data_IF_242420506486
#
_entry.id   IF_242420506486
#
_cell.length_a   1.000
_cell.length_b   1.000
_cell.length_c   1.000
_cell.angle_alpha   90.00
_cell.angle_beta   90.00
_cell.angle_gamma   90.00
#
_symmetry.space_group_name_H-M   'P 1'
#
loop_
_entity.id
_entity.type
_entity.pdbx_description
1 polymer ?
#
# COMPACT_ATOMS: atom_id res chain seq x y z
N UNK A 1 -12.66 11.61 -29.71
CA UNK A 1 -12.11 11.13 -28.53
C UNK A 1 -12.55 11.99 -26.97
N UNK A 2 -11.28 12.43 -26.68
CA UNK A 2 -11.54 13.45 -25.91
C UNK A 2 -12.45 14.30 -24.90
N UNK A 3 -13.18 15.52 -26.58
CA UNK A 3 -14.24 15.69 -26.40
C UNK A 3 -15.55 15.53 -26.44
N UNK A 4 -15.72 14.12 -26.15
CA UNK A 4 -16.81 13.34 -25.48
C UNK A 4 -17.07 13.58 -23.95
N UNK A 5 -15.30 13.15 -23.34
CA UNK A 5 -15.79 13.47 -22.06
C UNK A 5 -15.69 14.72 -21.14
N UNK A 6 -15.45 15.73 -22.59
CA UNK A 6 -15.96 17.21 -22.17
C UNK A 6 -14.42 17.64 -21.61
N UNK A 7 -13.18 17.07 -22.00
CA UNK A 7 -11.91 17.52 -21.57
C UNK A 7 -11.63 19.10 -22.51
N UNK A 8 -11.06 19.68 -21.55
CA UNK A 8 -10.81 21.38 -22.31
C UNK A 8 -9.51 21.27 -23.55
N UNK A 9 -9.79 21.86 -24.31
CA UNK A 9 -8.47 21.82 -25.67
C UNK A 9 -7.46 22.27 -24.62
N UNK A 10 -7.19 23.59 -24.22
CA UNK A 10 -5.79 23.67 -23.70
C UNK A 10 -5.09 22.87 -22.87
N UNK A 11 -6.11 22.32 -21.70
CA UNK A 11 -5.62 21.08 -21.05
C UNK A 11 -4.94 19.96 -21.56
N UNK A 12 -5.56 19.64 -22.85
CA UNK A 12 -5.16 18.28 -23.75
C UNK A 12 -4.04 18.66 -24.33
N UNK A 13 -3.93 20.11 -24.67
CA UNK A 13 -2.34 20.61 -25.59
C UNK A 13 -1.49 20.61 -24.66
N UNK A 14 -1.46 20.61 -23.28
CA UNK A 14 -0.49 20.78 -22.05
C UNK A 14 -0.42 19.76 -21.77
N UNK A 15 -1.31 18.38 -21.84
CA UNK A 15 -1.14 16.95 -21.80
C UNK A 15 -0.73 16.41 -22.90
N UNK A 16 0.09 16.73 -23.93
CA UNK A 16 0.66 16.97 -25.07
C UNK A 16 2.10 16.76 -24.95
N UNK A 17 2.35 17.73 -23.79
CA UNK A 17 3.58 18.62 -23.74
C UNK A 17 4.10 17.58 -22.64
N UNK A 18 3.29 17.75 -21.86
CA UNK A 18 3.57 17.16 -20.49
C UNK A 18 3.90 15.54 -20.74
N UNK A 19 3.17 14.97 -21.69
CA UNK A 19 3.55 13.32 -21.91
C UNK A 19 5.41 13.34 -22.48
N UNK A 20 5.28 14.56 -23.63
CA UNK A 20 6.92 14.38 -24.09
C UNK A 20 7.88 14.37 -22.93
N UNK A 21 7.95 15.14 -22.21
CA UNK A 21 8.63 15.27 -20.54
C UNK A 21 8.71 14.03 -19.90
N UNK A 22 8.33 13.78 -19.79
CA UNK A 22 7.62 12.24 -18.70
C UNK A 22 8.37 11.15 -18.85
N UNK A 23 8.70 11.38 -20.77
CA UNK A 23 9.33 9.83 -21.07
C UNK A 23 10.34 9.25 -20.50
N UNK A 24 11.17 10.10 -20.06
CA UNK A 24 12.56 9.61 -19.88
C UNK A 24 12.25 8.71 -18.19
N UNK A 25 11.51 9.14 -17.47
CA UNK A 25 10.73 8.24 -16.16
C UNK A 25 9.59 6.86 -16.77
N UNK A 26 8.84 7.23 -17.65
CA UNK A 26 8.13 6.20 -17.99
C UNK A 26 8.99 5.13 -18.68
N UNK A 27 10.58 5.07 -19.34
CA UNK A 27 11.69 3.87 -19.59
C UNK A 27 11.82 3.48 -18.72
N UNK A 28 12.27 3.95 -17.00
CA UNK A 28 12.83 3.61 -16.17
C UNK A 28 11.39 2.32 -15.94
N UNK A 29 10.27 3.48 -15.50
CA UNK A 29 8.41 2.52 -14.60
C UNK A 29 8.89 1.05 -15.84
N UNK A 30 9.18 1.21 -16.84
CA UNK A 30 8.53 0.22 -18.03
C UNK A 30 9.82 -1.12 -17.80
N UNK A 31 11.25 -0.55 -17.74
CA UNK A 31 12.58 -1.66 -16.73
C UNK A 31 11.76 -2.33 -15.48
N UNK A 32 11.55 -1.81 -14.85
CA UNK A 32 11.09 -1.60 -13.17
C UNK A 32 9.80 -2.65 -13.50
N UNK A 33 8.70 -2.76 -14.14
CA UNK A 33 7.60 -3.37 -14.95
C UNK A 33 8.18 -4.81 -15.25
N UNK A 34 9.32 -4.96 -16.44
CA UNK A 34 9.59 -6.07 -16.88
C UNK A 34 10.65 -6.73 -15.18
N UNK A 35 11.55 -6.40 -14.69
CA UNK A 35 11.95 -6.86 -14.11
C UNK A 35 11.05 -7.58 -13.09
N UNK A 36 9.51 -6.90 -12.68
CA UNK A 36 9.19 -7.42 -11.26
C UNK A 36 7.57 -8.89 -12.29
N UNK A 37 7.82 -8.50 -13.86
CA UNK A 37 7.00 -9.12 -14.49
C UNK A 37 7.69 -10.35 -14.48
N UNK A 38 8.75 -10.30 -14.99
CA UNK A 38 9.78 -12.30 -14.71
C UNK A 38 10.09 -12.30 -13.49
N UNK A 39 9.80 -11.69 -11.92
CA UNK A 39 10.45 -12.38 -11.31
C UNK A 39 9.17 -12.94 -10.62
N UNK A 40 7.61 -12.58 -10.90
CA UNK A 40 6.70 -12.77 -10.90
C UNK A 40 6.46 -14.45 -11.82
N UNK A 41 6.42 -14.29 -13.10
CA UNK A 41 6.57 -15.80 -13.73
C UNK A 41 7.74 -16.75 -13.36
N UNK A 42 8.63 -16.31 -13.02
CA UNK A 42 9.27 -17.36 -12.44
C UNK A 42 9.53 -17.79 -11.25
N UNK A 43 8.96 -16.98 -10.46
CA UNK A 43 7.80 -17.97 -9.54
C UNK A 43 6.99 -18.46 -9.42
N UNK A 44 6.26 -18.47 -10.51
CA UNK A 44 5.00 -19.88 -11.12
C UNK A 44 5.95 -20.50 -11.29
N UNK A 45 6.65 -20.80 -12.49
CA UNK A 45 7.18 -21.15 -12.82
C UNK A 45 8.08 -22.34 -11.85
N UNK A 46 8.53 -21.66 -11.26
CA UNK A 46 9.63 -22.54 -9.70
C UNK A 46 8.93 -23.27 -8.78
N UNK A 47 7.72 -22.73 -8.50
CA UNK A 47 6.30 -23.55 -7.70
C UNK A 47 5.67 -24.11 -8.32
N UNK A 48 6.04 -24.91 -9.69
CA UNK A 48 5.03 -25.44 -10.20
C UNK A 48 3.49 -24.87 -9.95
N UNK A 49 2.95 -24.05 -10.55
CA UNK A 49 1.93 -23.38 -10.76
C UNK A 49 0.96 -24.23 -11.68
N UNK A 50 0.19 -24.78 -11.39
CA UNK A 50 -0.78 -25.90 -12.52
C UNK A 50 -1.98 -25.34 -12.62
N UNK A 51 -3.53 -26.18 -13.12
CA UNK A 51 -4.75 -25.51 -13.75
C UNK A 51 -5.15 -25.93 -12.06
N UNK A 52 -4.89 -26.64 -11.23
CA UNK A 52 -5.51 -27.30 -10.50
C UNK A 52 -5.32 -26.37 -8.87
N UNK A 53 -4.30 -25.83 -8.40
CA UNK A 53 -4.57 -24.41 -8.11
C UNK A 53 -5.15 -23.33 -7.99
N UNK A 54 -5.99 -23.54 -9.51
CA UNK A 54 -6.87 -22.46 -9.15
C UNK A 54 -8.40 -22.82 -8.76
N UNK A 55 -8.43 -23.76 -8.54
CA UNK A 55 -9.45 -24.27 -7.67
C UNK A 55 -9.41 -24.10 -5.98
N UNK A 56 -11.34 -23.71 -5.94
CA UNK A 56 -10.98 -23.44 -4.22
C UNK A 56 -11.67 -24.27 -2.96
N UNK A 57 -11.43 -24.41 -1.91
CA UNK A 57 -12.78 -24.94 -1.72
C UNK A 57 -13.56 -24.51 -0.27
N UNK A 58 -14.37 -25.20 0.03
CA UNK A 58 -15.24 -24.32 1.05
C UNK A 58 -15.41 -25.11 2.53
N UNK A 59 -16.04 -24.90 3.70
CA UNK A 59 -15.93 -25.11 4.68
C UNK A 59 -14.65 -24.80 6.07
N UNK A 60 -13.78 -26.02 6.05
CA UNK A 60 -12.38 -25.67 6.66
C UNK A 60 -11.93 -25.35 5.58
N UNK A 61 -11.44 -25.75 4.74
CA UNK A 61 -10.24 -25.93 3.74
C UNK A 61 -9.14 -26.80 3.94
N UNK A 62 -9.15 -27.73 4.67
CA UNK A 62 -8.32 -28.24 5.16
C UNK A 62 -7.23 -28.98 3.94
N UNK A 63 -6.36 -29.04 4.05
CA UNK A 63 -5.08 -29.18 2.34
C UNK A 63 -5.48 -28.57 1.82
N UNK A 64 -5.98 -27.14 1.55
CA UNK A 64 -5.81 -26.50 0.36
C UNK A 64 -5.17 -26.41 -0.86
N UNK A 65 -4.91 -27.21 -1.32
CA UNK A 65 -3.42 -27.31 -2.56
C UNK A 65 -3.47 -25.85 -3.39
N UNK A 66 -4.53 -25.40 -3.56
CA UNK A 66 -4.52 -23.62 -3.96
C UNK A 66 -3.86 -22.76 -3.38
N UNK A 67 -4.62 -22.59 -2.23
CA UNK A 67 -4.31 -22.11 -1.43
C UNK A 67 -2.78 -22.07 -0.57
N UNK A 68 -2.35 -22.92 -0.43
CA UNK A 68 -1.46 -23.59 -0.09
C UNK A 68 0.08 -22.87 -1.23
N UNK A 69 -0.78 -23.38 -2.50
CA UNK A 69 0.66 -23.10 -3.64
C UNK A 69 0.80 -21.50 -3.67
N UNK A 70 -0.47 -20.61 -3.22
CA UNK A 70 -0.42 -19.18 -3.27
C UNK A 70 0.66 -18.74 -2.58
N UNK A 71 0.75 -19.50 -1.53
CA UNK A 71 1.43 -18.82 -0.29
C UNK A 71 3.20 -19.64 -0.44
N UNK A 72 3.22 -20.80 -1.18
CA UNK A 72 4.47 -20.81 -1.50
C UNK A 72 5.34 -19.64 -2.19
N UNK A 73 4.11 -19.07 -3.58
CA UNK A 73 4.43 -18.13 -4.71
C UNK A 73 4.85 -17.00 -4.12
N UNK A 74 4.11 -16.47 -2.90
CA UNK A 74 4.39 -15.27 -2.31
C UNK A 74 5.89 -15.41 -1.76
N UNK A 75 6.02 -16.63 -0.45
CA UNK A 75 6.87 -16.86 -0.14
C UNK A 75 8.69 -16.60 -1.38
N UNK A 76 8.30 -17.46 -2.49
CA UNK A 76 9.41 -17.38 -3.29
C UNK A 76 9.63 -15.91 -4.14
N UNK A 77 8.47 -14.77 -4.47
CA UNK A 77 8.89 -13.96 -4.83
C UNK A 77 9.48 -12.69 -3.73
N UNK A 78 8.51 -12.63 -2.63
CA UNK A 78 8.83 -12.13 -1.70
C UNK A 78 10.77 -12.64 -0.60
N UNK A 79 10.89 -13.32 -1.37
CA UNK A 79 12.71 -14.30 -0.40
C UNK A 79 12.08 -14.64 1.14
N UNK A 80 11.05 -14.79 1.23
CA UNK A 80 10.79 -15.51 2.89
C UNK A 80 10.47 -16.73 3.24
N UNK A 81 10.13 -17.39 4.60
CA UNK A 81 10.56 -18.39 4.53
C UNK A 81 8.99 -19.05 4.46
N UNK A 82 7.94 -17.94 5.02
CA UNK A 82 6.49 -18.64 4.79
C UNK A 82 5.69 -17.64 4.61
N UNK A 83 4.14 -17.87 4.01
CA UNK A 83 3.61 -16.38 4.13
C UNK A 83 2.26 -16.92 4.39
N UNK A 84 1.30 -15.86 4.40
CA UNK A 84 -0.51 -15.73 4.95
C UNK A 84 -0.94 -14.84 3.70
N UNK A 85 -1.82 -15.24 2.43
CA UNK A 85 -2.54 -15.11 1.52
C UNK A 85 -3.90 -15.68 1.82
N UNK A 86 -4.68 -14.60 2.08
CA UNK A 86 -6.09 -15.08 2.81
C UNK A 86 -7.11 -14.37 2.60
N UNK A 87 -8.14 -14.30 2.01
CA UNK A 87 -9.51 -13.38 2.02
C UNK A 87 -9.88 -13.14 3.23
N UNK A 88 -9.93 -14.03 4.31
CA UNK A 88 -10.36 -14.04 5.57
C UNK A 88 -9.55 -12.59 6.23
N UNK A 89 -8.34 -12.19 5.93
CA UNK A 89 -7.47 -11.20 6.06
C UNK A 89 -8.70 -10.05 5.35
N UNK A 90 -9.48 -9.84 5.95
CA UNK A 90 -10.23 -8.69 5.14
C UNK A 90 -9.98 -7.24 4.47
N UNK A 91 -8.57 -7.03 5.03
CA UNK A 91 -8.02 -5.53 4.77
C UNK A 91 -6.98 -5.48 5.44
N UNK A 92 -5.68 -4.57 4.44
CA UNK A 92 -4.32 -4.31 4.95
C UNK A 92 -4.66 -3.69 6.57
N UNK A 93 -5.38 -3.22 7.46
CA UNK A 93 -5.68 -2.98 8.57
C UNK A 93 -6.12 -4.14 9.53
N UNK A 94 -6.13 -4.66 8.68
CA UNK A 94 -7.09 -6.24 9.28
C UNK A 94 -5.77 -6.80 9.56
N UNK A 95 -4.89 -7.33 8.24
CA UNK A 95 -3.40 -7.78 8.51
C UNK A 95 -2.66 -7.16 9.59
N UNK A 96 -2.47 -6.04 9.39
CA UNK A 96 -1.37 -5.50 10.66
C UNK A 96 -1.93 -5.50 12.25
N UNK A 97 -3.28 -5.36 12.04
CA UNK A 97 -4.12 -5.64 13.66
C UNK A 97 -3.21 -7.42 14.01
N UNK A 98 -3.52 -8.41 13.15
CA UNK A 98 -3.53 -9.53 13.33
C UNK A 98 -1.82 -9.75 13.20
N UNK A 99 -0.84 -9.45 12.59
CA UNK A 99 0.29 -9.13 12.62
C UNK A 99 0.92 -8.42 14.52
N UNK A 100 0.36 -7.59 14.61
CA UNK A 100 0.77 -6.81 15.62
C UNK A 100 0.02 -7.56 17.30
N UNK A 101 -1.23 -8.03 17.13
CA UNK A 101 -1.77 -9.14 18.10
C UNK A 101 -0.82 -10.30 18.10
N UNK A 102 -0.81 -10.63 17.28
CA UNK A 102 -0.27 -12.03 16.80
C UNK A 102 1.61 -12.17 17.54
N UNK A 103 2.25 -11.06 17.61
CA UNK A 103 3.46 -10.85 17.49
C UNK A 103 3.98 -9.98 19.33
N UNK A 104 2.97 -9.16 19.12
CA UNK A 104 3.08 -8.71 20.73
C UNK A 104 2.12 -9.20 22.18
N UNK A 105 2.87 -9.01 22.92
CA UNK A 105 2.68 -9.12 24.26
C UNK A 105 2.27 -8.41 25.49
N UNK A 106 1.85 -8.61 26.69
CA UNK A 106 1.52 -6.99 27.81
C UNK A 106 3.07 -6.92 27.74
N UNK A 107 2.97 -5.75 28.17
CA UNK A 107 4.26 -5.46 28.83
C UNK A 107 5.89 -5.29 27.33
N UNK A 108 5.35 -5.80 26.32
CA UNK A 108 6.12 -5.35 25.14
C UNK A 108 6.07 -4.30 24.55
N UNK A 109 7.41 -3.89 24.20
CA UNK A 109 7.51 -2.24 23.67
C UNK A 109 7.63 -2.63 21.76
N UNK A 110 6.80 -1.87 21.10
CA UNK A 110 6.58 -1.65 19.74
C UNK A 110 7.60 -0.17 19.62
N UNK A 111 8.32 -0.31 18.78
CA UNK A 111 9.03 1.61 17.73
C UNK A 111 8.24 1.73 16.93
N UNK A 112 7.68 2.65 16.27
CA UNK A 112 7.57 3.17 14.99
C UNK A 112 8.84 4.20 14.64
N UNK A 113 9.71 3.80 13.95
CA UNK A 113 10.82 4.35 13.29
C UNK A 113 10.38 5.72 11.90
N UNK A 114 9.66 5.35 11.60
CA UNK A 114 8.83 6.48 10.56
C UNK A 114 7.95 7.37 10.67
N UNK A 115 8.09 7.79 12.16
CA UNK A 115 7.16 9.11 13.07
C UNK A 115 5.80 7.70 12.92
N UNK A 116 4.37 8.90 13.56
CA UNK A 116 3.65 7.94 13.46
C UNK A 116 2.59 7.19 12.63
N UNK A 117 2.57 6.26 12.42
CA UNK A 117 1.80 5.17 11.05
C UNK A 117 0.43 6.22 11.27
N UNK A 118 -0.49 5.93 9.83
CA UNK A 118 -1.17 6.19 9.23
C UNK A 118 -2.38 6.16 10.69
N UNK A 119 -3.92 6.59 10.44
CA UNK A 119 -4.74 6.73 11.59
C UNK A 119 -5.89 5.49 11.78
N UNK A 120 -5.75 4.77 10.91
CA UNK A 120 -6.05 3.54 11.57
C UNK A 120 -5.51 3.06 12.21
N UNK A 121 -3.95 2.53 11.92
CA UNK A 121 -3.04 1.78 12.54
C UNK A 121 -3.35 2.78 14.34
N UNK A 122 -2.90 3.87 14.56
CA UNK A 122 -3.09 4.38 15.45
C UNK A 122 -3.99 4.02 16.70
N UNK A 123 -5.03 3.95 15.52
CA UNK A 123 -6.46 3.46 16.49
C UNK A 123 -5.98 2.04 17.47
N UNK A 124 -5.57 1.06 15.90
CA UNK A 124 -5.09 -0.02 16.72
C UNK A 124 -4.13 -0.11 18.06
N UNK A 125 -3.31 0.95 17.60
CA UNK A 125 -2.08 1.16 19.13
C UNK A 125 -2.40 1.46 20.21
N UNK A 126 -3.65 2.14 19.77
CA UNK A 126 -4.19 3.25 21.14
C UNK A 126 -3.72 4.32 21.31
N UNK A 127 -3.04 5.23 20.42
CA UNK A 127 -2.68 6.93 20.05
C UNK A 127 -3.32 7.71 19.79
N UNK A 128 -4.91 7.09 18.56
CA UNK A 128 -5.24 7.63 18.38
C UNK A 128 -6.16 8.99 19.49
N UNK A 129 -7.12 9.83 19.03
CA UNK A 129 -8.24 10.87 19.91
C UNK A 129 -9.06 10.04 20.54
N UNK A 130 -9.23 9.09 19.58
CA UNK A 130 -11.07 7.95 20.06
C UNK A 130 -10.15 7.14 20.51
N UNK A 131 -9.95 6.26 21.41
CA UNK A 131 -9.13 5.48 22.40
C UNK A 131 -10.14 4.01 21.94
N UNK A 132 -9.69 2.80 21.85
CA UNK A 132 -10.54 1.97 21.53
C UNK A 132 -10.03 0.84 22.56
N UNK A 133 -11.06 0.25 23.25
CA UNK A 133 -11.12 -0.46 24.41
C UNK A 133 -10.05 -1.77 24.18
N UNK A 134 -10.42 -2.19 22.69
CA UNK A 134 -9.40 -3.28 21.80
C UNK A 134 -8.04 -3.13 21.42
N UNK A 135 -7.26 -2.18 22.01
CA UNK A 135 -6.14 -1.53 21.32
C UNK A 135 -5.25 -2.26 22.04
N UNK A 136 -4.34 -2.59 21.12
CA UNK A 136 -3.07 -2.70 21.82
C UNK A 136 -2.34 -2.64 23.10
N UNK A 137 -2.70 -1.23 23.71
CA UNK A 137 -2.41 -0.19 24.79
C UNK A 137 -2.67 -0.75 25.48
N UNK A 138 -4.37 -0.89 25.85
CA UNK A 138 -5.38 -1.78 26.37
C UNK A 138 -5.07 -3.08 27.10
N UNK A 139 -4.13 -3.33 26.06
CA UNK A 139 -3.53 -5.50 26.55
C UNK A 139 -2.14 -4.61 26.79
N UNK A 140 -2.03 -3.65 27.16
CA UNK A 140 -0.64 -3.42 28.00
C UNK A 140 0.88 -3.57 27.12
N UNK A 141 0.80 -3.52 25.51
CA UNK A 141 1.70 -2.67 24.57
C UNK A 141 1.88 -1.69 24.96
N UNK A 142 3.06 -1.11 24.85
CA UNK A 142 3.72 0.27 25.21
C UNK A 142 4.29 0.49 23.43
N UNK A 143 3.79 2.00 23.42
CA UNK A 143 4.57 2.41 22.07
C UNK A 143 5.32 3.37 22.39
N UNK A 144 6.14 3.37 20.88
CA UNK A 144 7.20 4.59 20.83
C UNK A 144 7.42 5.19 19.37
N UNK A 145 8.02 6.19 19.33
CA UNK A 145 8.31 6.64 17.94
C UNK A 145 9.59 7.74 17.61
N UNK A 146 10.06 7.33 16.41
CA UNK A 146 11.13 8.30 16.51
C UNK A 146 10.48 8.63 15.20
N UNK A 147 10.54 10.21 14.98
CA UNK A 147 10.46 10.85 14.06
C UNK A 147 11.20 10.80 12.51
N UNK A 148 10.78 11.25 11.77
CA UNK A 148 11.67 11.02 10.52
C UNK A 148 12.45 12.73 10.31
N UNK A 149 13.96 12.61 9.97
CA UNK A 149 14.80 14.19 9.77
C UNK A 149 14.82 14.07 8.38
N UNK A 150 13.87 15.37 7.76
CA UNK A 150 14.20 15.86 6.40
C UNK A 150 13.48 15.02 5.38
N UNK A 151 12.54 14.05 5.40
CA UNK A 151 12.21 12.64 4.97
C UNK A 151 12.83 11.61 5.15
N UNK A 152 13.87 11.36 5.98
CA UNK A 152 14.85 10.24 6.12
C UNK A 152 15.40 10.23 7.97
N UNK A 153 15.45 8.40 7.97
CA UNK A 153 15.38 8.08 8.93
C UNK A 153 16.56 8.26 9.94
N UNK A 154 16.27 8.94 11.04
CA UNK A 154 17.23 9.25 12.70
C UNK A 154 18.22 7.90 12.68
N UNK A 155 19.02 7.62 11.77
CA UNK A 155 19.85 6.33 12.30
C UNK A 155 20.60 6.78 13.84
N UNK A 156 20.92 7.43 14.12
CA UNK A 156 21.85 7.72 15.44
C UNK A 156 20.54 7.50 16.42
N UNK A 157 19.59 8.11 16.26
CA UNK A 157 18.43 7.86 17.45
C UNK A 157 17.91 6.44 17.39
N UNK A 158 17.57 6.09 16.15
CA UNK A 158 17.09 4.65 16.24
C UNK A 158 18.29 3.89 16.77
N UNK A 159 19.61 3.82 16.27
CA UNK A 159 20.72 3.13 16.86
C UNK A 159 20.61 3.14 18.67
N UNK A 160 20.75 4.25 18.77
CA UNK A 160 20.65 4.81 20.27
C UNK A 160 19.44 3.88 21.33
N UNK A 161 17.98 3.72 20.62
CA UNK A 161 17.31 3.41 21.23
C UNK A 161 17.11 1.60 21.00
N UNK A 162 17.41 1.58 19.78
CA UNK A 162 17.42 -0.33 19.50
C UNK A 162 18.56 -0.95 20.59
N UNK A 163 19.77 -0.29 20.98
CA UNK A 163 20.89 -0.87 21.66
C UNK A 163 20.10 -0.80 23.20
N UNK A 164 19.28 -0.90 23.49
CA UNK A 164 18.86 -0.49 25.12
C UNK A 164 18.26 -2.59 25.30
N UNK A 165 18.14 -2.75 23.75
CA UNK A 165 17.51 -4.47 24.30
C UNK A 165 16.02 -4.77 24.58
N UNK A 166 15.14 -3.76 24.76
CA UNK A 166 14.17 -3.90 25.62
C UNK A 166 12.78 -4.28 24.26
N UNK A 167 12.94 -3.62 22.94
CA UNK A 167 12.28 -3.36 22.08
C UNK A 167 11.65 -4.98 21.66
N UNK A 168 10.31 -5.45 21.26
CA UNK A 168 10.42 -6.87 20.67
C UNK A 168 9.96 -6.37 19.26
N UNK A 169 9.26 -5.39 18.65
CA UNK A 169 9.21 -4.87 17.63
C UNK A 169 9.34 -3.43 16.83
N UNK A 170 9.90 -3.19 16.38
CA UNK A 170 10.25 -1.79 15.53
C UNK A 170 9.37 -2.21 13.92
N UNK A 171 8.31 -0.86 13.88
CA UNK A 171 7.93 -0.92 13.08
C UNK A 171 8.52 0.16 11.98
N UNK A 172 8.02 -0.01 10.56
CA UNK A 172 8.66 0.64 9.57
C UNK A 172 7.24 0.85 8.66
N UNK A 173 6.37 2.21 8.80
CA UNK A 173 5.13 2.44 7.60
C UNK A 173 6.50 3.19 5.91
N UNK A 174 6.50 2.40 5.10
CA UNK A 174 6.64 2.62 3.65
C UNK A 174 6.16 4.13 2.99
N UNK A 175 4.57 3.36 2.85
CA UNK A 175 4.05 5.01 2.11
C UNK A 175 3.52 5.74 3.43
N UNK A 176 3.03 7.06 2.75
CA UNK A 176 3.34 7.95 3.66
C UNK A 176 2.22 8.46 4.38
N UNK A 177 1.18 7.44 4.20
CA UNK A 177 -0.58 7.54 4.71
C UNK A 177 -1.11 9.03 4.12
N UNK A 178 -1.46 9.83 5.38
CA UNK A 178 -2.13 11.28 5.65
C UNK A 178 -1.19 12.20 5.42
N UNK A 179 0.64 12.04 5.49
CA UNK A 179 1.39 12.95 6.15
C UNK A 179 1.66 13.47 4.60
N UNK A 180 2.64 14.64 4.97
CA UNK A 180 3.07 15.45 4.02
C UNK A 180 4.55 14.81 3.42
N UNK A 181 4.75 13.77 4.72
CA UNK A 181 6.64 13.46 4.18
C UNK A 181 6.59 12.67 3.08
N UNK A 182 8.18 12.18 2.46
CA UNK A 182 8.17 11.44 1.47
C UNK A 182 7.97 9.65 1.93
N UNK A 183 7.76 9.06 0.92
CA UNK A 183 7.62 7.50 1.04
C UNK A 183 8.92 7.20 0.92
N UNK A 184 8.91 5.95 1.52
CA UNK A 184 10.40 5.55 2.45
C UNK A 184 10.97 3.94 1.07
N UNK A 185 12.31 4.92 0.38
CA UNK A 185 12.67 3.99 -0.51
C UNK A 185 13.47 2.72 0.15
N UNK A 186 13.60 1.82 -0.96
CA UNK A 186 14.15 0.39 -0.15
C UNK A 186 15.64 0.59 0.35
N UNK A 187 16.18 1.68 -0.23
CA UNK A 187 17.92 1.85 -0.35
C UNK A 187 17.71 2.73 1.40
N UNK A 188 16.84 3.40 1.62
CA UNK A 188 16.49 4.01 2.60
C UNK A 188 16.40 2.72 4.16
N UNK A 189 15.59 1.99 3.86
CA UNK A 189 14.96 1.38 4.34
C UNK A 189 15.97 0.25 5.17
N UNK A 190 16.88 -0.02 4.01
CA UNK A 190 18.25 -0.79 4.19
C UNK A 190 19.22 -0.71 5.29
N UNK A 191 19.53 0.77 4.87
CA UNK A 191 20.36 1.81 5.65
C UNK A 191 19.75 1.73 7.35
N UNK A 192 18.52 1.85 7.49
CA UNK A 192 17.76 1.86 8.81
C UNK A 192 17.76 0.56 9.15
N UNK A 193 17.60 -0.53 8.29
CA UNK A 193 17.88 -1.81 8.74
C UNK A 193 18.85 -2.80 9.60
N UNK A 194 20.23 -2.05 8.30
CA UNK A 194 21.90 -2.60 9.04
C UNK A 194 22.16 -1.86 10.15
N UNK A 195 21.66 -0.61 10.39
CA UNK A 195 22.09 0.16 11.74
C UNK A 195 21.19 -0.60 12.44
N UNK A 196 20.24 -0.78 13.13
CA UNK A 196 19.37 -1.46 13.52
C UNK A 196 19.94 -2.68 14.38
N UNK A 197 20.47 -3.92 13.11
CA UNK A 197 21.07 -4.89 13.01
C UNK A 197 22.57 -4.77 13.99
N UNK A 198 23.27 -3.81 13.57
CA UNK A 198 24.35 -3.60 14.58
C UNK A 198 24.42 -3.76 15.98
N UNK A 199 23.15 -2.77 16.25
CA UNK A 199 23.23 -3.04 17.64
C UNK A 199 22.38 -4.21 18.33
N UNK A 200 21.48 -4.26 17.74
CA UNK A 200 20.20 -4.81 18.14
C UNK A 200 19.65 -6.58 17.08
N UNK A 201 20.31 -7.75 17.75
CA UNK A 201 20.05 -8.77 16.03
C UNK A 201 18.45 -9.46 16.43
N UNK A 202 17.99 -9.17 17.83
CA UNK A 202 17.35 -10.39 17.72
C UNK A 202 15.30 -9.27 17.96
N UNK A 203 15.57 -8.32 17.91
CA UNK A 203 14.50 -7.55 17.66
C UNK A 203 13.46 -7.41 16.10
N UNK A 204 12.40 -7.57 16.22
CA UNK A 204 11.63 -8.01 14.95
C UNK A 204 11.07 -6.75 14.25
N UNK A 205 11.64 -6.74 12.78
CA UNK A 205 11.16 -5.53 12.01
C UNK A 205 10.35 -6.05 11.07
N UNK A 206 9.20 -5.40 11.47
CA UNK A 206 7.87 -5.33 10.55
C UNK A 206 7.41 -3.81 9.60
N UNK A 207 7.87 -4.38 8.47
CA UNK A 207 7.29 -3.12 7.30
C UNK A 207 5.79 -3.08 6.85
N UNK A 208 4.54 -2.15 6.99
CA UNK A 208 3.70 -2.05 6.42
C UNK A 208 4.24 -1.67 4.78
N UNK A 209 3.96 -2.82 3.88
CA UNK A 209 4.44 -2.25 2.27
C UNK A 209 3.25 -1.71 1.61
N UNK A 210 2.44 -1.51 2.10
CA UNK A 210 0.94 -0.91 1.27
C UNK A 210 1.32 0.42 0.32
N UNK A 211 0.92 0.16 -0.81
CA UNK A 211 1.54 0.61 -1.79
C UNK A 211 2.69 0.77 -2.61
N UNK A 212 3.52 0.01 -1.75
CA UNK A 212 5.17 -0.30 -2.42
C UNK A 212 5.42 -1.56 -3.00
N UNK A 213 4.54 -2.24 -3.14
CA UNK A 213 5.13 -3.53 -3.74
C UNK A 213 5.38 -3.18 -5.17
N UNK A 214 5.94 -3.68 -6.01
CA UNK A 214 6.40 -3.99 -7.26
C UNK A 214 7.06 -2.27 -8.03
N UNK A 215 6.95 -1.37 -6.71
CA UNK A 215 7.48 -0.35 -7.35
C UNK A 215 8.66 0.31 -7.38
N UNK A 216 9.60 -0.59 -6.76
CA UNK A 216 11.46 -0.78 -7.05
C UNK A 216 11.14 -2.08 -7.54
N UNK A 217 12.65 -2.82 -7.68
CA UNK A 217 13.19 -3.92 -8.19
C UNK A 217 13.38 -4.86 -6.83
N UNK A 218 13.40 -4.26 -5.96
CA UNK A 218 13.88 -4.93 -4.55
C UNK A 218 12.56 -4.44 -3.38
N UNK A 219 12.22 -5.81 -2.63
CA UNK A 219 11.04 -5.66 -1.73
C UNK A 219 11.72 -5.48 -0.38
N UNK A 220 11.19 -4.80 0.89
CA UNK A 220 12.03 -4.76 2.29
C UNK A 220 12.32 -6.23 2.60
N UNK A 221 11.93 -7.24 2.63
CA UNK A 221 12.41 -8.45 3.01
C UNK A 221 13.53 -8.92 2.23
N UNK A 222 13.82 -8.87 1.32
CA UNK A 222 15.19 -8.77 0.45
C UNK A 222 16.31 -7.69 0.68
N UNK A 223 15.93 -7.13 2.12
CA UNK A 223 17.30 -6.14 2.41
C UNK A 223 17.08 -6.18 4.01
N UNK A 224 16.21 -7.21 4.65
CA UNK A 224 16.56 -7.82 5.87
C UNK A 224 15.56 -7.34 6.96
N UNK A 225 14.14 -7.02 6.56
CA UNK A 225 12.98 -6.67 7.17
C UNK A 225 12.15 -8.51 7.49
N UNK A 226 11.98 -8.61 8.41
CA UNK A 226 11.44 -10.16 9.13
C UNK A 226 9.96 -10.37 8.64
N UNK A 227 9.02 -9.49 8.59
CA UNK A 227 7.85 -9.55 7.88
C UNK A 227 7.36 -8.51 7.45
N UNK A 228 6.98 -8.60 6.29
CA UNK A 228 5.97 -7.50 5.84
C UNK A 228 4.03 -7.89 5.31
N UNK A 229 3.85 -6.77 5.15
CA UNK A 229 2.35 -7.02 5.50
C UNK A 229 1.84 -5.95 4.18
N UNK A 230 0.84 -6.15 3.84
CA UNK A 230 -0.20 -5.45 2.67
C UNK A 230 -1.27 -5.88 2.27
N UNK A 231 -2.09 -4.90 1.29
CA UNK A 231 -3.07 -5.61 1.50
C UNK A 231 -3.72 -6.20 -0.38
N UNK A 232 -4.09 -7.30 -0.83
CA UNK A 232 -4.66 -7.36 -2.08
C UNK A 232 -5.77 -6.51 -2.91
N UNK A 233 -6.28 -5.13 -2.04
CA UNK A 233 -7.19 -4.31 -2.88
C UNK A 233 -6.44 -3.47 -2.74
N UNK A 234 -5.13 -3.52 -3.46
CA UNK A 234 -3.79 -2.44 -3.52
C UNK A 234 -3.14 -3.61 -4.58
N UNK A 235 -2.19 -2.91 -4.43
CA UNK A 235 -0.90 -2.80 -5.72
C UNK A 235 -1.06 -4.61 -6.25
N UNK A 236 -0.58 -5.84 -5.41
CA UNK A 236 -0.89 -6.82 -5.54
C UNK A 236 -1.73 -7.92 -5.98
N UNK A 237 -3.62 -6.88 -6.00
CA UNK A 237 -4.22 -7.60 -6.01
C UNK A 237 -4.73 -6.55 -7.41
N UNK A 238 -4.15 -5.93 -8.09
CA UNK A 238 -4.00 -5.18 -9.27
C UNK A 238 -5.64 -4.90 -9.55
N UNK A 239 -6.28 -4.83 -8.82
CA UNK A 239 -7.57 -4.33 -9.26
C UNK A 239 -8.69 -5.57 -9.70
N UNK A 240 -8.18 -7.04 -9.48
CA UNK A 240 -8.96 -8.49 -10.14
C UNK A 240 -9.24 -8.90 -8.22
N UNK A 241 -8.31 -8.88 -7.48
CA UNK A 241 -8.60 -9.29 -6.39
C UNK A 241 -10.03 -8.54 -5.40
N UNK A 242 -10.69 -9.62 -5.15
CA UNK A 242 -12.24 -9.29 -4.53
C UNK A 242 -12.14 -8.46 -2.81
N UNK A 243 -10.97 -9.02 -2.18
CA UNK A 243 -10.83 -9.06 -1.10
C UNK A 243 -9.36 -9.37 -0.67
N UNK A 244 -9.25 -9.56 0.44
CA UNK A 244 -8.14 -10.32 1.38
C UNK A 244 -6.78 -9.06 1.36
N UNK A 245 -5.97 -9.67 2.03
CA UNK A 245 -4.44 -9.33 2.58
C UNK A 245 -3.11 -10.59 2.58
N UNK A 246 -1.80 -9.82 2.82
CA UNK A 246 -1.08 -10.81 2.88
C UNK A 246 -0.12 -10.50 3.91
N UNK A 247 0.43 -11.26 4.68
CA UNK A 247 1.96 -11.29 5.74
C UNK A 247 2.81 -12.52 5.25
N UNK A 248 3.45 -11.61 4.96
CA UNK A 248 5.11 -12.82 4.78
C UNK A 248 6.19 -12.36 5.45
N UNK A 249 7.03 -13.72 5.59
CA UNK A 249 8.34 -13.36 6.58
C UNK A 249 8.80 -14.48 7.18
N UNK A 250 9.78 -14.45 8.28
CA UNK A 250 10.24 -15.51 8.89
C UNK A 250 9.23 -16.32 9.06
N UNK A 251 9.18 -17.73 9.40
CA UNK A 251 8.39 -18.80 9.43
C UNK A 251 7.57 -18.63 11.19
N UNK A 252 8.31 -18.75 11.79
CA UNK A 252 7.86 -18.39 13.43
C UNK A 252 6.98 -17.29 13.35
N UNK A 253 7.50 -16.45 12.69
CA UNK A 253 6.38 -15.04 12.81
C UNK A 253 5.10 -15.66 12.39
N UNK A 254 5.31 -15.79 10.98
CA UNK A 254 4.03 -16.75 10.41
C UNK A 254 2.60 -17.09 11.42
N UNK A 255 3.24 -17.99 11.81
CA UNK A 255 2.86 -18.88 12.93
C UNK A 255 2.14 -18.68 14.08
N UNK A 256 2.28 -17.30 14.75
CA UNK A 256 1.85 -16.73 15.37
C UNK A 256 0.85 -15.90 14.98
N UNK A 257 0.90 -15.13 13.45
CA UNK A 257 0.37 -14.45 12.53
C UNK A 257 -1.01 -15.65 12.24
N UNK A 258 -0.98 -16.73 11.74
CA UNK A 258 -1.56 -17.34 11.78
C UNK A 258 -2.86 -17.95 12.73
N UNK A 259 -1.87 -18.33 14.03
CA UNK A 259 -3.01 -18.89 15.00
C UNK A 259 -3.86 -17.47 16.03
N UNK A 260 -3.19 -16.34 14.88
CA UNK A 260 -4.04 -15.00 15.86
C UNK A 260 -5.39 -14.63 14.81
N UNK A 261 -4.77 -15.34 13.48
CA UNK A 261 -6.14 -15.24 12.46
C UNK A 261 -7.01 -16.22 12.71
N UNK A 262 -6.99 -17.46 13.32
CA UNK A 262 -7.42 -18.57 12.90
C UNK A 262 -7.42 -19.38 14.85
N UNK A 263 -7.08 -19.53 15.11
CA UNK A 263 -7.03 -20.20 16.86
C UNK A 263 -5.49 -20.60 17.32
N UNK A 264 -4.79 -20.68 18.19
CA UNK A 264 -4.27 -21.56 19.00
C UNK A 264 -4.25 -22.74 18.52
N UNK A 265 -3.12 -23.45 17.99
CA UNK A 265 -3.60 -24.72 18.36
C UNK A 265 -3.86 -25.42 16.36
N UNK A 266 -4.37 -24.21 15.53
CA UNK A 266 -5.15 -24.47 14.70
C UNK A 266 -4.28 -24.05 13.42
N UNK A 267 -3.51 -22.74 13.26
CA UNK A 267 -2.76 -22.07 13.01
C UNK A 267 -3.21 -21.94 11.30
N UNK A 268 -2.50 -22.45 10.50
CA UNK A 268 -2.55 -22.20 8.96
C UNK A 268 -3.43 -23.27 8.27
N UNK A 269 -4.11 -24.65 9.14
CA UNK A 269 -4.26 -25.57 8.72
C UNK A 269 -5.94 -25.76 7.91
N UNK A 270 -6.94 -24.24 8.49
CA UNK A 270 -8.00 -23.83 7.87
C UNK A 270 -7.33 -22.61 6.95
N UNK A 271 -9.07 -22.75 6.46
CA UNK A 271 -9.07 -20.98 6.11
C UNK A 271 -9.55 -21.24 4.51
N UNK A 272 -10.89 -21.88 4.32
CA UNK A 272 -11.10 -21.76 2.46
C UNK A 272 -10.91 -20.60 1.69
N UNK A 273 -10.52 -20.96 0.03
CA UNK A 273 -9.88 -19.79 -0.18
C UNK A 273 -11.84 -18.86 -0.84
N UNK A 274 -12.42 -19.73 -1.21
CA UNK A 274 -14.02 -19.14 -1.49
C UNK A 274 -14.17 -18.84 -2.85
N UNK A 275 -13.45 -19.35 -3.81
CA UNK A 275 -13.45 -19.26 -5.12
C UNK A 275 -12.14 -18.17 -5.37
N UNK A 276 -11.42 -17.68 -4.29
CA UNK A 276 -10.72 -16.30 -4.60
C UNK A 276 -9.35 -16.98 -5.34
N UNK A 277 -8.63 -18.24 -5.19
CA UNK A 277 -7.43 -18.67 -5.28
C UNK A 277 -7.14 -17.82 -7.34
N UNK A 278 -8.17 -18.06 -7.68
CA UNK A 278 -8.15 -17.76 -9.40
C UNK A 278 -7.67 -15.80 -9.25
N UNK A 279 -8.76 -15.23 -8.78
CA UNK A 279 -8.11 -13.49 -8.70
C UNK A 279 -6.94 -13.24 -8.02
N UNK A 280 -6.75 -13.87 -6.88
CA UNK A 280 -5.15 -13.42 -6.14
C UNK A 280 -4.24 -14.16 -7.41
N UNK A 281 -4.58 -15.53 -8.10
CA UNK A 281 -3.65 -15.62 -8.73
C UNK A 281 -3.35 -14.35 -9.89
N UNK A 282 -4.26 -14.50 -10.82
CA UNK A 282 -4.49 -13.05 -11.82
C UNK A 282 -3.97 -11.95 -11.51
N UNK A 283 -4.18 -11.54 -10.29
CA UNK A 283 -4.18 -10.06 -9.71
C UNK A 283 -2.58 -10.03 -9.64
N UNK A 284 -2.13 -11.25 -9.11
CA UNK A 284 -0.42 -11.18 -9.02
C UNK A 284 0.15 -11.26 -10.13
N UNK A 285 -0.31 -11.48 -11.34
CA UNK A 285 0.33 -11.76 -12.14
C UNK A 285 0.65 -10.32 -13.21
N UNK A 286 -1.09 -10.05 -12.86
CA UNK A 286 -0.96 -8.68 -13.69
C UNK A 286 -0.24 -7.69 -13.17
N UNK A 287 0.13 -7.84 -11.41
CA UNK A 287 0.33 -6.93 -10.63
C UNK A 287 1.58 -5.45 -10.97
N UNK A 288 2.60 -6.34 -11.79
CA UNK A 288 3.81 -5.43 -12.19
C UNK A 288 3.37 -4.53 -13.43
N UNK A 289 2.33 -4.67 -13.78
CA UNK A 289 1.80 -3.59 -15.21
C UNK A 289 0.91 -2.80 -14.66
N UNK A 290 0.40 -3.18 -13.81
CA UNK A 290 -1.23 -2.63 -13.09
C UNK A 290 -0.37 -1.20 -12.19
N UNK A 291 0.96 -1.64 -11.52
CA UNK A 291 1.46 -0.86 -10.44
C UNK A 291 2.36 0.25 -11.40
N UNK A 292 3.03 -0.55 -12.71
CA UNK A 292 3.79 0.51 -13.58
C UNK A 292 2.38 1.24 -14.06
N UNK A 293 1.54 1.29 -14.93
CA UNK A 293 0.34 1.98 -15.27
C UNK A 293 0.08 3.42 -13.99
N UNK A 294 0.05 2.51 -12.37
CA UNK A 294 -0.12 3.74 -11.59
C UNK A 294 0.50 4.30 -11.17
N UNK A 295 1.80 4.02 -10.98
CA UNK A 295 3.16 4.85 -11.24
C UNK A 295 3.64 6.18 -12.53
N UNK A 296 2.86 5.65 -13.73
CA UNK A 296 3.18 6.33 -14.67
C UNK A 296 1.80 7.73 -14.78
N UNK A 297 0.27 6.84 -13.82
CA UNK A 297 -0.16 7.87 -13.82
C UNK A 297 0.09 9.28 -12.69
N UNK A 298 1.00 8.85 -11.77
CA UNK A 298 1.48 9.64 -10.65
C UNK A 298 2.04 10.65 -11.22
N UNK A 299 3.14 9.93 -12.03
CA UNK A 299 4.72 10.63 -12.93
C UNK A 299 3.57 11.97 -13.63
N UNK A 300 2.90 11.54 -14.49
CA UNK A 300 1.91 12.16 -15.47
C UNK A 300 1.30 13.20 -14.45
N UNK A 301 0.37 13.18 -13.64
CA UNK A 301 -0.14 13.68 -13.07
C UNK A 301 0.52 15.11 -11.96
N UNK A 302 1.84 14.48 -11.23
CA UNK A 302 2.49 15.09 -11.15
C UNK A 302 2.92 16.33 -11.92
N UNK A 303 3.69 16.88 -12.69
CA UNK A 303 4.32 16.92 -13.78
C UNK A 303 3.27 18.01 -14.49
N UNK A 304 1.94 17.56 -14.91
CA UNK A 304 0.59 18.32 -15.23
C UNK A 304 0.53 19.51 -14.26
N UNK A 305 0.26 19.33 -12.96
CA UNK A 305 -0.32 19.99 -12.10
C UNK A 305 0.92 21.27 -11.66
N UNK A 306 2.26 20.12 -11.38
CA UNK A 306 3.26 21.36 -11.57
C UNK A 306 3.39 22.14 -12.40
N UNK A 307 2.90 22.05 -13.71
CA UNK A 307 3.18 23.09 -14.89
C UNK A 307 1.79 23.94 -14.64
N UNK A 308 0.84 23.85 -13.97
CA UNK A 308 -0.46 24.97 -13.44
C UNK A 308 0.03 25.33 -12.13
N UNK A 309 1.14 24.86 -11.60
CA UNK A 309 1.08 25.77 -10.55
C UNK A 309 0.93 25.63 -9.27
N UNK A 310 1.12 23.83 -8.74
CA UNK A 310 0.58 23.46 -8.06
C UNK A 310 1.52 22.62 -7.39
N UNK A 311 1.72 22.83 -5.70
CA UNK A 311 2.45 21.70 -5.02
C UNK A 311 2.57 20.45 -4.81
N UNK A 312 3.23 19.73 -5.43
CA UNK A 312 3.49 18.24 -5.49
C UNK A 312 4.62 17.36 -4.80
N UNK A 313 3.79 16.42 -4.44
CA UNK A 313 5.14 15.57 -3.54
C UNK A 313 4.70 14.27 -4.05
N UNK A 314 5.33 13.29 -4.34
CA UNK A 314 6.80 13.62 -5.04
C UNK A 314 6.75 14.41 -6.44
N UNK A 315 7.85 15.24 -6.96
CA UNK A 315 7.77 15.82 -8.28
C UNK A 315 8.04 14.50 -9.33
N UNK A 316 7.81 14.62 -10.89
CA UNK A 316 7.75 13.87 -11.83
C UNK A 316 8.99 13.20 -11.74
N UNK A 317 10.29 13.82 -11.32
CA UNK A 317 11.58 13.67 -11.64
C UNK A 317 11.98 12.73 -10.51
N UNK A 318 11.26 13.02 -9.04
CA UNK A 318 12.45 12.42 -7.73
C UNK A 318 12.02 10.93 -7.79
N UNK A 319 12.63 10.14 -7.43
CA UNK A 319 12.07 8.79 -6.66
C UNK A 319 10.92 8.28 -6.27
N UNK A 320 10.41 7.11 -6.45
CA UNK A 320 9.25 6.72 -6.10
C UNK A 320 9.42 5.51 -5.17
N UNK A 321 8.97 5.47 -3.82
CA UNK A 321 8.38 4.37 -2.94
C UNK A 321 7.28 3.63 -2.86
N UNK A 322 5.94 4.38 -3.75
CA UNK A 322 4.66 4.18 -3.90
C UNK A 322 3.95 4.77 -4.68
N UNK A 323 2.64 4.05 -5.14
CA UNK A 323 1.83 4.58 -6.22
C UNK A 323 1.57 6.00 -5.96
N UNK A 324 1.34 6.53 -4.69
CA UNK A 324 0.63 7.90 -3.81
C UNK A 324 1.11 8.96 -5.04
N UNK A 325 0.23 10.16 -5.16
CA UNK A 325 0.53 11.45 -5.56
C UNK A 325 -0.16 12.26 -4.55
N UNK A 326 0.94 13.15 -3.55
CA UNK A 326 -0.01 14.59 -3.37
C UNK A 326 0.12 15.55 -4.04
N UNK A 327 -0.74 16.28 -4.00
CA UNK A 327 -1.30 17.65 -4.35
C UNK A 327 -1.76 18.54 -3.60
N UNK A 328 -1.36 19.63 -3.53
CA UNK A 328 -1.35 20.71 -2.46
C UNK A 328 -2.23 21.73 -3.24
N UNK A 329 -3.87 21.81 -2.85
CA UNK A 329 -4.80 22.16 -3.66
C UNK A 329 -5.12 23.87 -3.21
N UNK A 330 -5.01 24.07 -1.95
CA UNK A 330 -4.59 25.43 -0.85
C UNK A 330 -6.30 25.82 -0.77
N UNK A 331 -7.54 25.05 -0.64
CA UNK A 331 -8.48 25.26 -0.31
C UNK A 331 -9.82 23.96 -0.03
N UNK A 332 -10.55 24.08 0.65
CA UNK A 332 -11.53 22.62 0.58
C UNK A 332 -12.24 22.62 -0.29
N UNK A 333 -12.73 23.86 -1.05
CA UNK A 333 -13.33 23.77 -2.49
C UNK A 333 -12.63 23.22 -3.81
N UNK A 334 -11.72 23.49 -3.47
CA UNK A 334 -10.40 22.50 -4.91
C UNK A 334 -10.14 21.59 -4.71
N UNK A 335 -10.20 21.04 -3.48
CA UNK A 335 -9.98 19.56 -3.33
C UNK A 335 -11.87 18.97 -3.22
N UNK A 336 -12.64 19.44 -3.17
CA UNK A 336 -13.44 18.40 -3.45
C UNK A 336 -14.15 18.27 -4.90
N UNK A 337 -13.38 19.65 -5.51
CA UNK A 337 -13.95 19.10 -7.06
C UNK A 337 -13.00 18.59 -7.95
N UNK A 338 -11.64 18.46 -7.17
CA UNK A 338 -10.51 17.67 -7.97
C UNK A 338 -11.21 16.14 -7.78
N UNK A 339 -11.79 15.89 -6.66
CA UNK A 339 -11.96 14.39 -6.31
C UNK A 339 -13.27 14.19 -7.08
N UNK A 340 -14.14 15.06 -7.03
CA UNK A 340 -15.43 15.10 -7.89
C UNK A 340 -14.89 14.33 -9.65
N UNK A 341 -14.29 15.45 -10.23
CA UNK A 341 -13.47 15.53 -11.23
C UNK A 341 -13.28 14.21 -11.64
N UNK A 342 -12.52 13.57 -10.94
CA UNK A 342 -11.69 12.00 -10.53
C UNK A 342 -12.76 10.97 -10.87
N UNK A 343 -13.82 11.23 -9.97
CA UNK A 343 -15.34 10.05 -9.71
C UNK A 343 -15.79 10.67 -11.34
N UNK A 344 -15.88 11.60 -11.91
CA UNK A 344 -16.30 12.08 -13.10
C UNK A 344 -15.79 11.27 -14.05
N UNK A 345 -14.32 10.79 -13.68
CA UNK A 345 -13.69 9.90 -15.12
C UNK A 345 -13.75 8.65 -14.80
N UNK A 346 -14.10 7.98 -13.59
CA UNK A 346 -14.07 6.77 -13.29
C UNK A 346 -15.17 5.80 -14.26
N UNK A 347 -14.78 4.45 -14.39
CA UNK A 347 -16.16 3.53 -14.99
C UNK A 347 -16.93 3.17 -14.36
N UNK A 348 -17.02 3.25 -13.14
CA UNK A 348 -17.76 2.61 -12.06
C UNK A 348 -17.94 4.15 -11.25
N UNK A 349 -19.81 4.41 -11.37
CA UNK A 349 -20.60 5.65 -10.51
C UNK A 349 -19.81 7.13 -10.85
N UNK A 350 -19.61 7.25 -12.02
CA UNK A 350 -19.32 8.69 -13.07
C UNK A 350 -20.44 9.41 -12.44
N UNK A 351 -21.53 9.30 -12.53
CA UNK A 351 -22.38 10.35 -12.05
C UNK A 351 -22.84 10.31 -11.16
N UNK A 352 -21.97 10.04 -10.15
CA UNK A 352 -22.16 9.75 -8.41
C UNK A 352 -21.44 11.50 -8.43
N UNK A 353 -22.19 12.35 -7.31
CA UNK A 353 -20.68 13.54 -6.83
C UNK A 353 -20.65 13.19 -5.25
N UNK A 354 -19.13 13.03 -5.00
CA UNK A 354 -18.83 12.62 -4.17
C UNK A 354 -19.31 13.82 -3.02
N UNK A 355 -19.31 13.65 -1.45
CA UNK A 355 -19.49 14.86 -0.90
C UNK A 355 -18.31 14.46 0.62
N UNK A 356 -17.81 15.35 1.40
CA UNK A 356 -17.15 15.36 2.00
C UNK A 356 -17.89 14.69 3.52
N UNK A 357 -17.14 13.30 4.29
CA UNK A 357 -18.59 12.61 4.92
C UNK A 357 -17.50 12.05 6.14
N UNK A 358 -18.06 11.95 7.58
CA UNK A 358 -17.15 11.55 8.59
C UNK A 358 -16.76 9.66 7.94
N UNK A 359 -15.65 9.25 8.01
CA UNK A 359 -15.11 7.98 8.06
C UNK A 359 -14.79 7.47 9.25
N UNK A 360 -14.98 6.02 9.76
CA UNK A 360 -14.52 5.65 10.58
C UNK A 360 -12.78 5.29 11.34
N UNK A 361 -12.39 5.49 12.02
CA UNK A 361 -10.66 6.03 12.02
C UNK A 361 -10.38 7.08 11.86
N UNK A 362 -11.24 8.15 11.15
CA UNK A 362 -10.63 9.53 10.99
C UNK A 362 -10.98 10.48 11.31
N UNK A 363 -10.20 11.54 12.09
CA UNK A 363 -10.99 12.86 12.71
C UNK A 363 -11.09 13.97 12.18
N UNK A 364 -10.81 14.23 10.57
CA UNK A 364 -11.76 15.06 9.89
C UNK A 364 -12.61 14.41 8.92
N UNK A 365 -13.90 15.29 8.04
CA UNK A 365 -14.38 14.57 7.32
C UNK A 365 -13.78 14.44 6.14
N UNK A 366 -13.65 13.27 5.23
CA UNK A 366 -12.69 13.23 4.20
C UNK A 366 -13.84 13.03 2.90
N UNK A 367 -13.01 13.74 1.61
CA UNK A 367 -13.68 13.49 0.52
C UNK A 367 -13.02 12.63 -0.39
N UNK A 368 -13.66 11.37 -0.88
CA UNK A 368 -12.92 10.29 -1.79
C UNK A 368 -13.99 10.48 -2.90
N UNK A 369 -12.96 10.30 -3.76
CA UNK A 369 -13.23 9.59 -5.45
C UNK A 369 -12.87 8.49 -5.14
N UNK A 370 -14.06 7.06 -5.97
CA UNK A 370 -13.60 5.44 -5.55
C UNK A 370 -14.43 5.36 -6.39
N UNK A 371 -14.51 5.57 -7.90
CA UNK A 371 -15.58 4.80 -8.90
C UNK A 371 -14.62 3.72 -9.43
N UNK A 372 -14.37 2.45 -8.15
CA UNK A 372 -13.45 0.97 -8.92
C UNK A 372 -14.40 -0.32 -8.69
N UNK A 373 -14.22 -0.85 -9.61
CA UNK A 373 -15.11 -2.52 -9.45
C UNK A 373 -15.01 -2.92 -8.69
N UNK A 374 -13.74 -2.98 -7.69
CA UNK A 374 -13.76 -3.59 -6.01
C UNK A 374 -13.78 -2.59 -5.43
N UNK A 375 -14.98 -2.06 -4.54
CA UNK A 375 -15.20 -1.08 -3.20
C UNK A 375 -13.58 -1.57 -2.44
N UNK A 376 -12.98 -0.05 -2.42
CA UNK A 376 -12.19 0.39 -1.65
C UNK A 376 -10.70 -0.33 -2.31
N UNK A 377 -10.82 -0.12 -3.63
CA UNK A 377 -9.31 -0.89 -4.64
C UNK A 377 -8.90 0.38 -5.07
N UNK A 378 -8.11 0.74 -4.34
CA UNK A 378 -6.85 2.33 -4.44
C UNK A 378 -5.85 1.98 -5.59
N UNK A 379 -5.51 0.48 -5.98
CA UNK A 379 -4.83 0.41 -7.20
C UNK A 379 -5.38 1.26 -8.44
N UNK A 380 -7.01 0.72 -8.14
CA UNK A 380 -8.34 1.20 -9.88
C UNK A 380 -7.76 2.38 -10.20
N UNK A 381 -7.91 3.50 -9.15
CA UNK A 381 -7.39 4.70 -10.01
C UNK A 381 -8.50 5.77 -8.39
N UNK A 382 -8.08 6.19 -7.15
CA UNK A 382 -8.96 6.91 -6.27
C UNK A 382 -8.23 8.27 -6.22
N UNK A 383 -9.19 9.19 -5.32
CA UNK A 383 -8.12 10.40 -4.74
C UNK A 383 -8.99 11.11 -3.40
N UNK A 384 -8.42 10.58 -2.49
CA UNK A 384 -8.97 11.19 -1.11
C UNK A 384 -8.29 12.76 -0.40
N UNK A 385 -8.96 13.30 0.59
CA UNK A 385 -8.28 13.81 1.53
C UNK A 385 -8.99 14.56 2.26
N UNK A 386 -8.21 14.14 3.70
CA UNK A 386 -9.53 15.04 4.43
C UNK A 386 -9.45 16.60 4.16
N UNK A 387 -10.97 17.40 4.71
CA UNK A 387 -11.08 18.21 4.77
C UNK A 387 -9.88 18.92 5.72
N UNK A 388 -8.87 19.65 5.69
CA UNK A 388 -8.25 20.06 6.63
C UNK A 388 -7.31 20.77 5.91
N UNK A 389 -6.61 22.31 6.59
CA UNK A 389 -5.21 22.43 5.21
C UNK A 389 -4.21 21.31 5.99
N UNK A 390 -3.64 22.06 4.62
CA UNK A 390 -3.54 23.23 3.25
C UNK A 390 -4.27 22.61 2.59
N UNK A 391 -5.07 21.19 2.69
CA UNK A 391 -6.09 20.69 1.63
C UNK A 391 -5.06 19.95 0.52
N UNK A 392 -4.50 19.07 0.85
CA UNK A 392 -3.79 18.16 0.23
C UNK A 392 -4.72 16.95 -0.52
N UNK A 393 -4.85 16.57 -1.66
CA UNK A 393 -5.14 15.46 -2.19
C UNK A 393 -4.29 14.51 -2.58
N UNK A 394 -4.81 13.14 -1.90
CA UNK A 394 -3.74 11.76 -1.92
C UNK A 394 -4.45 11.06 -3.18
N UNK A 395 -3.95 11.41 -4.60
CA UNK A 395 -4.01 10.63 -5.63
C UNK A 395 -3.12 9.04 -5.41
N UNK A 396 -3.93 8.40 -6.12
CA UNK A 396 -3.83 6.69 -5.98
C UNK A 396 -4.00 6.11 -7.19
N UNK A 397 -2.84 5.24 -8.24
CA UNK A 397 -3.75 3.62 -8.67
C UNK A 397 -4.21 4.70 -9.96
N UNK A 398 -4.31 3.91 -10.91
CA UNK A 398 -4.73 3.96 -12.76
C UNK A 398 -4.44 2.04 -13.01
N UNK A 399 -5.41 1.45 -13.39
CA UNK A 399 -5.41 0.09 -13.73
C UNK A 399 -4.83 0.32 -15.19
N UNK A 400 -5.01 1.37 -15.92
CA UNK A 400 -4.03 1.41 -17.31
C UNK A 400 -3.86 2.78 -17.23
N UNK A 401 -2.72 2.94 -17.64
CA UNK A 401 -2.10 4.71 -18.17
C UNK A 401 -3.01 5.64 -18.20
N UNK A 402 -4.02 4.79 -19.83
CA UNK A 402 -5.02 5.99 -20.30
C UNK A 402 -6.24 6.25 -19.54
N UNK A 403 -6.49 5.12 -18.89
CA UNK A 403 -7.41 5.62 -17.87
C UNK A 403 -7.64 6.42 -16.66
N UNK A 404 -6.03 6.09 -15.95
CA UNK A 404 -5.46 7.35 -14.94
C UNK A 404 -5.62 8.60 -15.48
N UNK A 405 -4.55 8.95 -16.97
CA UNK A 405 -4.87 10.25 -17.74
C UNK A 405 -6.05 11.04 -17.75
N UNK A 406 -6.76 9.64 -18.37
CA UNK A 406 -8.24 10.71 -18.57
C UNK A 406 -8.57 11.24 -17.30
N UNK A 407 -8.76 10.60 -15.73
CA UNK A 407 -8.96 10.74 -14.88
C UNK A 407 -8.83 12.24 -14.04
N UNK A 408 -7.30 12.27 -14.47
CA UNK A 408 -6.52 13.29 -14.48
C UNK A 408 -7.12 14.73 -15.20
N UNK A 409 -7.03 14.58 -16.61
CA UNK A 409 -7.59 15.40 -17.68
C UNK A 409 -9.06 15.66 -17.13
N UNK A 410 -10.16 14.83 -16.85
CA UNK A 410 -11.00 15.54 -16.42
C UNK A 410 -10.89 16.27 -15.19
N UNK A 411 -10.54 16.13 -14.09
CA UNK A 411 -10.58 16.82 -13.01
C UNK A 411 -9.75 17.98 -13.10
N UNK A 412 -9.02 17.99 -13.88
CA UNK A 412 -8.46 19.25 -14.08
C UNK A 412 -9.28 20.10 -15.23
N UNK A 413 -10.23 19.81 -15.70
CA UNK A 413 -11.43 20.04 -16.57
C UNK A 413 -12.72 20.92 -16.04
N UNK A 414 -12.63 20.23 -14.69
CA UNK A 414 -13.69 20.72 -13.93
C UNK A 414 -13.36 22.11 -12.92
N UNK A 415 -12.16 22.88 -13.34
CA UNK A 415 -11.37 23.84 -12.57
C UNK A 415 -11.67 25.06 -13.18
#
# INVERSE_FOLDING_TARGET
>A
MYNEFGIKNEILELAKEVEKEVQPQFEKIDKIKEWNSLKVLNAFQKCGLSEMHLHSSTGYGIDEVGRNKIEEIYSEIFKTEDSLVRAQLISGTHALAVTLFGLLRPGNIMLSISGAPYDTLQTIIGISQEQSKSSLKEFGVKYEQIELVNDDFDIEAIKSRASKHDLKLIEIQRSKGYSTRKSLTIDKIEKAIKAIREVNKDVIIMVDNCYGEFVEEKEPTEVGADIIVGSLMKNLGAGIATSGAYITGRKDLIELCAERLTAPGVGKEIGPSLNQNTSFIKGLFFAPSVVASAVKTAVFASRILERLGYNVNPKYDEPRADIVQTIELGSADKLIKFCQGIQMGSPIDSNVVPEPSAMAGYDDQVIMAAGTFTEGSTIELSCDGPIRPPYIAYMQGGLTYEYGKLGILKALSTF
#
